data_IF_471066160831
#
_entry.id   IF_471066160831
#
_cell.length_a   1.000
_cell.length_b   1.000
_cell.length_c   1.000
_cell.angle_alpha   90.00
_cell.angle_beta   90.00
_cell.angle_gamma   90.00
#
_symmetry.space_group_name_H-M   'P 1'
#
loop_
_entity.id
_entity.type
_entity.pdbx_description
1 polymer ?
#
# COMPACT_ATOMS: atom_id res chain seq x y z
N UNK A 1 -8.46 19.11 24.89
CA UNK A 1 -9.32 18.86 24.45
C UNK A 1 -10.74 19.51 23.58
N UNK A 2 -10.26 19.63 22.69
CA UNK A 2 -11.45 20.10 21.05
C UNK A 2 -12.19 19.77 20.79
N UNK A 3 -13.52 20.40 21.01
CA UNK A 3 -14.76 19.35 20.47
C UNK A 3 -14.82 19.28 19.56
N UNK A 4 -14.88 18.50 18.49
CA UNK A 4 -15.11 18.60 16.92
C UNK A 4 -16.49 18.25 16.95
N UNK A 5 -17.54 18.46 17.46
CA UNK A 5 -19.03 18.61 17.27
C UNK A 5 -19.50 19.72 16.61
N UNK A 6 -18.59 21.37 17.32
CA UNK A 6 -18.90 22.21 16.38
C UNK A 6 -18.74 22.63 15.23
N UNK A 7 -18.08 22.05 14.66
CA UNK A 7 -17.32 22.09 13.61
C UNK A 7 -18.57 21.77 12.58
N UNK A 8 -19.37 20.78 12.61
CA UNK A 8 -19.97 20.69 11.36
C UNK A 8 -21.33 21.69 11.32
N UNK A 9 -21.66 22.27 12.52
CA UNK A 9 -22.84 23.20 12.42
C UNK A 9 -22.57 24.88 11.43
N UNK A 10 -21.00 24.52 10.90
CA UNK A 10 -20.74 25.88 9.63
C UNK A 10 -20.57 25.35 8.70
N UNK A 11 -21.75 24.65 7.94
CA UNK A 11 -21.81 24.33 6.59
C UNK A 11 -22.60 26.09 6.10
N UNK A 12 -21.88 26.74 6.28
CA UNK A 12 -22.51 28.09 5.17
C UNK A 12 -21.85 29.43 5.80
N UNK A 13 -20.85 30.00 4.74
CA UNK A 13 -20.22 31.04 5.29
C UNK A 13 -18.75 30.68 5.27
N UNK A 14 -18.12 30.96 3.79
CA UNK A 14 -16.76 30.81 4.02
C UNK A 14 -15.43 31.69 4.86
N UNK A 15 -14.92 30.90 5.56
CA UNK A 15 -13.99 31.27 7.22
C UNK A 15 -13.08 31.19 6.63
N UNK A 16 -12.25 32.21 6.12
CA UNK A 16 -11.44 33.05 6.04
C UNK A 16 -10.20 32.80 7.56
N UNK A 17 -9.99 31.87 8.03
CA UNK A 17 -8.94 31.85 8.61
C UNK A 17 -7.57 31.85 9.10
N UNK A 18 -6.98 32.50 9.79
CA UNK A 18 -5.54 33.44 9.87
C UNK A 18 -5.08 33.05 11.24
N UNK A 19 -4.00 32.76 11.15
CA UNK A 19 -3.10 32.67 12.29
C UNK A 19 -1.95 33.17 12.62
N UNK A 20 -1.94 34.06 13.24
CA UNK A 20 -0.55 35.02 13.31
C UNK A 20 0.36 34.33 14.74
N UNK A 21 1.82 34.51 14.29
CA UNK A 21 2.79 33.95 15.27
C UNK A 21 2.59 35.60 16.57
N UNK A 22 2.45 35.19 17.68
CA UNK A 22 1.78 36.32 18.72
C UNK A 22 3.74 36.66 19.19
N UNK A 23 5.05 36.69 18.95
CA UNK A 23 5.64 37.19 19.13
C UNK A 23 5.97 37.83 17.64
N UNK A 24 5.55 37.67 17.01
CA UNK A 24 6.50 38.26 15.66
C UNK A 24 5.33 39.12 14.84
N UNK A 25 3.97 38.64 15.22
CA UNK A 25 2.93 38.91 14.51
C UNK A 25 2.63 38.79 12.87
N UNK A 26 3.54 37.56 12.69
CA UNK A 26 3.87 37.06 11.24
C UNK A 26 2.45 35.95 10.82
N UNK A 27 1.87 35.88 9.89
CA UNK A 27 1.02 34.92 9.56
C UNK A 27 1.61 33.33 9.55
N UNK A 28 1.11 32.79 10.62
CA UNK A 28 1.50 31.32 10.52
C UNK A 28 0.85 30.22 9.51
N UNK A 29 -0.46 30.54 9.65
CA UNK A 29 -1.82 30.17 8.83
C UNK A 29 -2.55 30.63 8.15
N UNK A 30 -3.17 30.41 7.13
CA UNK A 30 -4.43 31.79 6.71
C UNK A 30 -4.93 30.10 5.29
N UNK A 31 -6.61 29.84 5.66
CA UNK A 31 -7.41 29.24 4.88
C UNK A 31 -7.01 30.18 2.92
N UNK A 32 -6.58 30.90 2.90
CA UNK A 32 -6.67 31.85 1.69
C UNK A 32 -5.37 31.14 0.96
N UNK A 33 -3.98 30.98 1.85
CA UNK A 33 -3.01 30.34 1.42
C UNK A 33 -2.39 29.23 2.08
N UNK A 34 -3.35 28.34 1.72
CA UNK A 34 -3.39 26.88 2.84
C UNK A 34 -2.06 26.11 2.57
N UNK A 35 -1.15 26.91 2.40
CA UNK A 35 0.84 26.72 2.42
C UNK A 35 1.37 27.15 3.83
N UNK A 36 1.23 25.84 4.99
CA UNK A 36 1.15 25.57 6.04
C UNK A 36 3.17 25.13 6.31
N UNK A 37 3.42 26.31 6.32
CA UNK A 37 5.44 25.57 6.94
C UNK A 37 5.45 25.26 7.73
N UNK A 38 5.66 24.09 8.28
CA UNK A 38 5.52 23.08 8.86
C UNK A 38 6.69 23.52 10.19
N UNK A 39 6.62 24.20 10.99
CA UNK A 39 7.34 25.00 12.18
C UNK A 39 8.29 23.79 12.43
N UNK A 40 10.03 24.09 12.80
CA UNK A 40 10.84 23.31 12.97
C UNK A 40 10.40 22.46 14.37
N UNK A 41 10.76 21.26 14.18
CA UNK A 41 10.25 20.47 15.51
C UNK A 41 9.35 19.58 15.32
N UNK A 42 8.11 19.62 14.15
CA UNK A 42 7.03 18.60 13.92
C UNK A 42 7.26 17.74 14.05
N UNK A 43 7.01 16.34 14.54
CA UNK A 43 7.39 15.28 14.61
C UNK A 43 6.26 13.84 14.10
N UNK A 44 4.48 14.73 14.20
CA UNK A 44 3.71 13.98 13.98
C UNK A 44 2.97 14.92 12.70
N UNK A 45 2.45 14.44 11.66
CA UNK A 45 1.97 15.18 11.08
C UNK A 45 0.14 14.59 10.42
N UNK A 46 -0.66 14.75 11.21
CA UNK A 46 -1.93 14.61 10.50
C UNK A 46 -2.97 15.44 10.27
N UNK A 47 -3.10 14.81 8.84
CA UNK A 47 -3.99 15.65 7.90
C UNK A 47 -4.48 14.76 6.95
N UNK A 48 -5.76 14.86 6.08
CA UNK A 48 -6.77 14.02 5.11
C UNK A 48 -5.62 13.78 3.70
N UNK A 49 -5.10 15.55 3.48
CA UNK A 49 -4.82 15.24 2.13
C UNK A 49 -3.36 16.46 2.64
N UNK A 50 -2.19 16.31 1.79
CA UNK A 50 -0.98 16.63 1.50
C UNK A 50 -0.69 16.22 0.30
N UNK A 51 -0.07 17.96 -0.89
CA UNK A 51 0.88 17.54 -1.74
C UNK A 51 2.27 18.07 -1.21
N UNK A 52 3.00 17.30 -1.81
CA UNK A 52 4.81 17.39 -1.00
C UNK A 52 5.31 16.67 -2.60
N UNK A 53 6.35 17.54 -2.64
CA UNK A 53 7.32 16.78 -3.97
C UNK A 53 8.03 15.28 -2.88
N UNK A 54 8.15 15.44 -1.86
CA UNK A 54 9.30 14.43 -1.10
C UNK A 54 8.29 14.30 0.74
N UNK A 55 8.49 13.09 0.69
CA UNK A 55 8.42 12.14 2.60
C UNK A 55 8.80 11.80 2.68
N UNK A 56 9.87 12.02 3.60
CA UNK A 56 10.61 11.69 4.06
C UNK A 56 11.19 11.13 5.43
N UNK A 57 11.71 10.35 6.41
CA UNK A 57 12.23 10.33 7.78
C UNK A 57 13.01 10.85 7.96
N UNK A 58 13.63 11.26 9.51
CA UNK A 58 14.87 11.93 9.63
C UNK A 58 16.15 10.30 9.38
N UNK A 59 17.22 10.95 9.63
CA UNK A 59 18.43 10.11 9.10
C UNK A 59 18.31 8.59 9.91
N UNK A 60 18.05 8.65 11.03
CA UNK A 60 18.24 7.38 12.36
C UNK A 60 17.10 6.97 12.81
N UNK A 61 15.39 7.62 12.11
CA UNK A 61 14.45 7.55 11.70
C UNK A 61 13.13 6.66 11.36
N UNK A 62 12.18 6.04 11.56
CA UNK A 62 11.54 6.00 10.90
C UNK A 62 10.03 6.44 10.23
N UNK A 63 10.11 6.25 8.98
CA UNK A 63 8.85 7.07 8.41
C UNK A 63 7.27 6.09 8.26
N UNK A 64 6.67 6.42 9.66
CA UNK A 64 4.99 5.73 9.50
C UNK A 64 4.36 6.48 9.17
N UNK A 65 3.84 5.87 7.91
CA UNK A 65 2.46 6.45 7.10
C UNK A 65 1.14 5.52 7.67
N UNK A 66 0.25 6.27 8.69
CA UNK A 66 -1.15 5.31 8.72
C UNK A 66 -2.23 5.92 8.41
N UNK A 67 -3.23 5.04 8.07
CA UNK A 67 -4.22 5.63 8.37
C UNK A 67 -5.75 4.40 8.70
N UNK A 68 -6.70 4.74 9.00
CA UNK A 68 -7.61 3.91 9.70
C UNK A 68 -8.70 3.49 8.24
N UNK A 69 -8.48 3.90 7.02
CA UNK A 69 -9.32 3.28 6.34
C UNK A 69 -8.61 3.10 4.99
N UNK A 70 -7.96 4.10 3.92
CA UNK A 70 -6.97 3.69 3.17
C UNK A 70 -5.86 4.98 2.55
N UNK A 71 -4.63 4.71 2.54
CA UNK A 71 -3.20 5.67 1.89
C UNK A 71 -3.69 5.45 0.39
N UNK A 72 -3.50 6.87 0.02
CA UNK A 72 -3.27 6.68 -1.56
C UNK A 72 -1.83 7.95 -1.86
N UNK A 73 -1.21 7.33 -2.33
CA UNK A 73 -0.36 7.63 -3.19
C UNK A 73 -0.37 8.02 -4.39
N UNK A 74 -0.44 9.21 -4.51
CA UNK A 74 -0.27 9.71 -6.18
C UNK A 74 0.64 10.71 -6.58
N UNK A 75 1.58 10.88 -8.19
CA UNK A 75 2.35 11.39 -8.32
C UNK A 75 1.79 11.37 -10.00
N UNK A 76 2.04 12.80 -10.43
CA UNK A 76 1.97 12.83 -11.49
C UNK A 76 2.90 11.92 -13.15
N UNK A 77 4.26 11.60 -12.57
CA UNK A 77 5.09 11.29 -13.57
C UNK A 77 5.05 9.31 -12.58
N UNK A 78 4.35 8.80 -11.69
CA UNK A 78 3.93 7.97 -10.74
C UNK A 78 5.14 7.86 -9.36
N UNK A 79 4.89 7.10 -8.79
CA UNK A 79 5.71 7.60 -7.32
C UNK A 79 6.68 6.00 -6.92
N UNK A 80 8.10 7.11 -6.45
CA UNK A 80 8.94 6.19 -5.80
C UNK A 80 8.84 6.21 -4.35
N UNK A 81 8.90 4.83 -3.83
CA UNK A 81 9.15 4.61 -2.32
C UNK A 81 10.80 3.71 -2.56
N UNK A 82 11.26 4.51 -1.51
CA UNK A 82 12.61 3.76 -1.03
C UNK A 82 12.88 3.92 -0.03
N UNK A 83 13.80 2.70 1.07
CA UNK A 83 14.15 2.48 2.59
C UNK A 83 15.26 1.48 2.29
N UNK A 84 15.72 1.47 3.14
CA UNK A 84 16.40 0.22 3.73
C UNK A 84 15.46 -1.19 4.40
N UNK A 85 14.29 -0.92 4.67
CA UNK A 85 13.36 -2.17 4.88
C UNK A 85 11.68 -1.02 4.62
N UNK A 86 11.44 -1.85 3.16
CA UNK A 86 9.71 -1.29 3.18
C UNK A 86 8.90 -2.12 4.02
N UNK A 87 7.98 -1.89 4.74
CA UNK A 87 6.91 -3.00 5.48
C UNK A 87 5.49 -2.25 5.02
N UNK A 88 4.41 -3.19 4.15
CA UNK A 88 3.06 -2.42 4.00
C UNK A 88 2.58 -3.76 5.01
N UNK A 89 1.57 -3.49 5.50
CA UNK A 89 0.54 -4.18 6.60
C UNK A 89 -0.72 -3.68 6.59
N UNK A 90 -1.86 -4.03 5.82
CA UNK A 90 -3.08 -3.90 5.67
C UNK A 90 -3.91 -5.19 6.24
N UNK A 91 -4.92 -4.59 6.76
CA UNK A 91 -6.21 -5.25 7.55
C UNK A 91 -6.92 -6.47 6.85
N UNK A 92 -6.98 -6.28 5.40
CA UNK A 92 -7.56 -7.06 4.56
C UNK A 92 -6.62 -7.12 3.59
N UNK A 93 -6.59 -6.29 2.62
CA UNK A 93 -6.05 -6.15 1.24
C UNK A 93 -4.88 -5.32 1.08
N UNK A 94 -3.65 -5.49 0.72
CA UNK A 94 -2.69 -4.14 -0.42
C UNK A 94 -2.70 -4.38 -1.64
N UNK A 95 -3.43 -3.20 -2.51
CA UNK A 95 -3.71 -3.19 -3.75
C UNK A 95 -2.34 -2.17 -4.57
N UNK A 96 -2.05 -2.77 -4.89
CA UNK A 96 -0.92 -2.46 -6.14
C UNK A 96 -1.18 -2.37 -7.49
N UNK A 97 -1.93 -1.13 -8.00
CA UNK A 97 -2.30 -0.64 -9.50
C UNK A 97 -1.47 0.14 -9.99
N UNK A 98 -1.43 -0.19 -11.27
CA UNK A 98 -0.66 0.64 -12.51
C UNK A 98 -1.84 0.59 -13.51
N UNK A 99 -1.90 2.10 -13.83
CA UNK A 99 -2.74 2.29 -14.86
C UNK A 99 -2.21 2.56 -16.51
N UNK A 100 -1.07 2.88 -16.34
CA UNK A 100 -0.29 2.52 -17.97
C UNK A 100 1.15 2.56 -17.62
N UNK A 101 1.36 1.51 -16.94
CA UNK A 101 3.07 1.49 -16.27
C UNK A 101 3.31 0.29 -15.75
N UNK A 102 4.28 -0.32 -15.41
CA UNK A 102 4.78 -1.37 -14.83
C UNK A 102 4.78 -1.17 -13.07
N UNK A 103 4.55 -2.23 -12.22
CA UNK A 103 4.95 -2.06 -11.03
C UNK A 103 6.69 -2.85 -10.91
N UNK A 104 7.37 -2.11 -9.92
CA UNK A 104 8.82 -2.84 -10.03
C UNK A 104 8.97 -2.61 -8.57
N UNK A 105 9.02 -3.64 -8.01
CA UNK A 105 9.86 -4.40 -6.54
C UNK A 105 11.33 -4.50 -6.73
N UNK A 106 12.30 -3.84 -6.44
CA UNK A 106 13.26 -4.38 -6.44
C UNK A 106 14.39 -3.71 -4.59
N UNK A 107 14.63 -5.13 -4.55
CA UNK A 107 15.19 -4.96 -2.97
C UNK A 107 17.01 -5.88 -3.50
N UNK A 108 17.59 -5.08 -3.03
CA UNK A 108 19.16 -5.82 -2.91
C UNK A 108 19.23 -7.14 -2.76
N UNK A 109 18.43 -7.21 -1.61
CA UNK A 109 18.32 -8.92 -0.49
C UNK A 109 17.15 -9.55 -1.35
N UNK A 110 16.95 -8.89 -2.38
CA UNK A 110 15.68 -9.86 -2.57
C UNK A 110 14.11 -9.21 -2.25
N UNK A 111 13.34 -9.29 -2.86
CA UNK A 111 11.40 -8.99 -2.44
C UNK A 111 10.83 -10.10 -1.57
N UNK A 112 10.42 -10.12 -0.49
CA UNK A 112 10.04 -11.04 0.24
C UNK A 112 8.67 -10.80 0.30
N UNK A 113 7.86 -11.82 -0.30
CA UNK A 113 6.06 -11.84 -0.10
C UNK A 113 5.42 -13.05 0.90
N UNK A 114 5.12 -12.92 2.43
CA UNK A 114 5.13 -14.30 2.70
C UNK A 114 3.88 -14.37 2.41
N UNK A 115 4.13 -15.62 1.87
CA UNK A 115 2.66 -16.95 1.58
C UNK A 115 2.14 -17.70 2.21
N UNK A 116 2.23 -17.16 3.92
CA UNK A 116 1.05 -17.83 4.92
C UNK A 116 -0.41 -18.09 4.65
N UNK A 117 -0.34 -16.83 4.03
CA UNK A 117 -2.05 -16.14 3.70
C UNK A 117 -2.54 -16.60 2.14
N UNK A 118 -1.57 -16.53 1.62
CA UNK A 118 -1.99 -16.66 0.07
C UNK A 118 -2.70 -18.04 -0.51
N UNK A 119 -3.75 -18.13 -0.98
CA UNK A 119 -4.72 -19.14 -1.51
C UNK A 119 -3.57 -19.89 -2.50
N UNK A 120 -3.65 -21.49 -1.91
CA UNK A 120 -2.68 -22.52 -2.52
C UNK A 120 -4.00 -23.25 -3.58
N UNK A 121 -3.47 -23.34 -4.74
CA UNK A 121 -4.48 -24.12 -5.99
C UNK A 121 -4.13 -25.28 -5.68
N UNK A 122 -5.15 -26.39 -6.05
CA UNK A 122 -4.98 -27.86 -5.60
C UNK A 122 -3.86 -28.56 -6.62
N UNK A 123 -3.04 -28.92 -6.14
CA UNK A 123 -1.79 -29.94 -7.40
C UNK A 123 -2.74 -30.99 -7.47
N UNK A 124 -2.95 -31.66 -8.76
CA UNK A 124 -3.80 -32.96 -9.42
C UNK A 124 -2.90 -33.85 -9.67
N UNK A 125 -1.84 -33.80 -8.43
CA UNK A 125 -1.07 -35.29 -8.73
C UNK A 125 -0.61 -35.76 -6.78
N UNK A 126 -1.32 -37.02 -6.95
CA UNK A 126 -1.14 -37.73 -5.36
C UNK A 126 0.81 -38.40 -5.34
N UNK A 127 1.20 -37.65 -4.34
CA UNK A 127 2.04 -38.36 -3.51
C UNK A 127 3.47 -38.01 -4.29
N UNK A 128 4.63 -36.60 -3.37
CA UNK A 128 5.43 -36.82 -3.26
C UNK A 128 6.11 -35.34 -1.77
N UNK A 129 6.55 -36.02 -1.46
CA UNK A 129 6.45 -34.99 0.43
C UNK A 129 7.61 -33.97 0.20
N UNK A 130 8.05 -33.77 -1.44
CA UNK A 130 9.29 -32.93 -1.07
C UNK A 130 8.90 -31.23 -1.92
N UNK A 131 7.79 -30.78 -1.72
CA UNK A 131 7.69 -29.33 -2.64
C UNK A 131 8.56 -27.85 -2.28
N UNK A 132 9.37 -27.95 -2.50
CA UNK A 132 9.94 -26.83 -2.25
C UNK A 132 10.05 -25.30 -3.39
N UNK A 133 9.24 -25.61 -4.31
CA UNK A 133 9.14 -24.78 -5.44
C UNK A 133 7.79 -24.42 -5.64
N UNK A 134 7.26 -22.94 -5.91
CA UNK A 134 5.80 -22.82 -6.22
C UNK A 134 5.76 -21.60 -7.17
N UNK A 135 4.67 -21.82 -8.00
CA UNK A 135 4.61 -20.65 -9.10
C UNK A 135 3.70 -19.50 -7.99
N UNK A 136 4.02 -18.38 -8.43
CA UNK A 136 2.71 -17.11 -8.45
C UNK A 136 2.23 -17.23 -9.83
N UNK A 137 0.39 -16.93 -9.62
CA UNK A 137 -0.61 -16.94 -10.76
C UNK A 137 -1.52 -16.28 -10.74
N UNK A 138 -1.09 -15.74 -11.65
CA UNK A 138 -2.84 -14.23 -11.83
C UNK A 138 -3.73 -14.95 -12.22
N UNK A 139 -5.03 -14.67 -11.58
CA UNK A 139 -6.56 -14.91 -11.95
C UNK A 139 -7.12 -14.22 -13.29
N UNK A 140 -7.05 -14.19 -14.39
CA UNK A 140 -7.38 -12.87 -15.27
C UNK A 140 -9.30 -13.06 -15.31
N UNK A 141 -9.76 -11.58 -15.49
CA UNK A 141 -9.36 -10.88 -15.25
C UNK A 141 -9.34 -10.13 -14.04
N UNK A 142 -9.41 -11.34 -12.71
CA UNK A 142 -10.11 -10.69 -11.66
C UNK A 142 -8.54 -10.45 -10.83
N UNK A 143 -7.72 -10.49 -11.30
CA UNK A 143 -6.28 -10.46 -10.66
C UNK A 143 -5.79 -11.38 -9.47
N UNK A 144 -6.89 -12.20 -8.97
CA UNK A 144 -6.30 -12.70 -8.04
C UNK A 144 -5.40 -13.76 -7.74
N UNK A 145 -4.02 -13.49 -6.95
CA UNK A 145 -2.93 -14.31 -7.00
C UNK A 145 -3.37 -15.76 -6.45
N UNK A 146 -2.42 -16.32 -7.05
CA UNK A 146 -2.72 -18.19 -6.34
C UNK A 146 -1.33 -18.76 -6.48
N UNK A 147 -1.14 -19.77 -6.00
CA UNK A 147 0.22 -20.36 -5.96
C UNK A 147 0.02 -22.22 -6.19
N UNK A 148 0.95 -22.31 -6.91
CA UNK A 148 0.41 -23.67 -7.63
C UNK A 148 1.75 -24.53 -6.96
N UNK A 149 1.98 -25.59 -6.29
CA UNK A 149 2.86 -26.58 -5.94
C UNK A 149 3.88 -27.14 -7.77
N UNK A 150 4.92 -26.93 -7.26
CA UNK A 150 5.89 -27.59 -8.43
C UNK A 150 6.46 -28.74 -7.92
N UNK A 151 6.19 -29.94 -8.40
CA UNK A 151 6.68 -31.12 -8.14
C UNK A 151 8.36 -31.37 -8.37
N UNK A 152 9.13 -32.14 -7.91
CA UNK A 152 10.66 -32.54 -7.74
C UNK A 152 10.15 -33.02 -9.47
N UNK A 153 11.19 -33.20 -10.52
CA UNK A 153 10.90 -34.11 -12.18
C UNK A 153 9.79 -33.76 -12.68
N UNK A 154 8.37 -32.86 -12.57
CA UNK A 154 7.90 -32.07 -13.54
C UNK A 154 8.55 -30.70 -13.95
N UNK A 155 8.53 -30.99 -15.36
CA UNK A 155 9.34 -29.62 -15.89
C UNK A 155 9.00 -28.12 -15.29
N UNK A 156 9.75 -26.99 -15.32
CA UNK A 156 9.29 -25.96 -14.95
C UNK A 156 7.77 -25.25 -15.95
N UNK A 157 7.80 -26.02 -17.19
CA UNK A 157 6.72 -25.72 -18.42
C UNK A 157 5.26 -25.71 -17.77
N UNK A 158 4.80 -26.41 -16.68
CA UNK A 158 3.45 -26.31 -16.12
C UNK A 158 3.14 -24.70 -16.19
N UNK A 159 2.27 -24.59 -17.19
CA UNK A 159 1.42 -22.94 -17.22
C UNK A 159 0.46 -23.51 -16.33
N UNK A 160 -0.17 -21.65 -15.80
CA UNK A 160 -0.84 -21.49 -14.61
C UNK A 160 -2.04 -22.15 -15.40
N UNK A 161 -2.28 -21.89 -16.49
CA UNK A 161 -3.54 -22.03 -17.39
C UNK A 161 -3.63 -23.63 -17.18
N UNK A 162 -2.79 -24.44 -16.68
CA UNK A 162 -2.75 -26.20 -16.93
C UNK A 162 -3.01 -26.46 -15.73
N UNK A 163 -3.69 -25.67 -14.70
CA UNK A 163 -3.32 -26.08 -13.48
C UNK A 163 -5.02 -26.79 -13.48
N UNK A 164 -5.75 -27.60 -12.51
CA UNK A 164 -7.09 -28.86 -12.69
C UNK A 164 -7.43 -28.20 -11.70
N UNK A 165 -8.35 -26.92 -12.43
CA UNK A 165 -9.22 -26.65 -10.87
C UNK A 165 -10.79 -27.08 -10.52
N UNK A 166 -11.04 -28.26 -11.21
CA UNK A 166 -11.99 -29.00 -11.12
C UNK A 166 -11.82 -30.10 -10.37
N UNK A 167 -11.06 -30.24 -9.64
CA UNK A 167 -10.98 -31.30 -8.18
C UNK A 167 -11.22 -30.88 -6.78
N UNK A 168 -10.87 -29.10 -6.85
CA UNK A 168 -11.14 -28.90 -5.94
C UNK A 168 -11.73 -27.17 -5.76
N UNK A 169 -12.16 -26.45 -4.97
CA UNK A 169 -12.61 -25.15 -4.97
C UNK A 169 -11.71 -24.56 -5.80
N UNK A 170 -12.56 -23.37 -7.09
CA UNK A 170 -11.49 -22.81 -8.04
C UNK A 170 -10.25 -21.36 -7.09
N UNK A 171 -9.74 -21.22 -7.46
CA UNK A 171 -8.99 -20.18 -6.69
C UNK A 171 -9.14 -18.57 -7.15
N UNK A 172 -9.83 -18.61 -8.38
CA UNK A 172 -10.13 -17.55 -8.71
C UNK A 172 -11.34 -17.25 -8.71
N UNK A 173 -12.17 -18.33 -7.79
CA UNK A 173 -13.81 -18.32 -7.62
C UNK A 173 -14.03 -17.76 -5.61
N UNK A 174 -12.93 -18.42 -5.04
CA UNK A 174 -12.76 -17.79 -3.96
C UNK A 174 -12.93 -16.30 -3.39
N UNK A 175 -14.24 -16.27 -2.55
CA UNK A 175 -14.73 -14.40 -2.69
C UNK A 175 -13.62 -14.06 -1.13
#
# INVERSE_FOLDING_TARGET
VFDLERLNSLKEHLILFQSHDPKSGKEIFSTRNPNFGLPNGVRHLHVDYATTPRVTSGVDENLVLRSDSYIRFKGNEGTRMEGKNILWSADQFLFLKSVNGSIILNGTKGVSIDMSQMPQAPSGASGSPFISQFKVCVCMPSGKLFRVAVHAGQSSHTACMRVNMAQHVDPCKLS
#
